data_IF_245196376062
#
_entry.id   IF_245196376062
#
_cell.length_a   1.000
_cell.length_b   1.000
_cell.length_c   1.000
_cell.angle_alpha   90.00
_cell.angle_beta   90.00
_cell.angle_gamma   90.00
#
_symmetry.space_group_name_H-M   'P 1'
#
loop_
_entity.id
_entity.type
_entity.pdbx_description
1 polymer ?
#
# COMPACT_ATOMS: atom_id res chain seq x y z
N UNK A 1 21.49 2.45 33.03
CA UNK A 1 19.47 2.57 33.24
C UNK A 1 19.66 2.13 34.66
N UNK A 2 18.22 3.14 34.92
CA UNK A 2 17.64 2.70 36.49
C UNK A 2 16.49 1.64 36.22
N UNK A 3 16.26 0.80 36.93
CA UNK A 3 15.72 -0.29 37.12
C UNK A 3 13.86 -0.20 36.52
N UNK A 4 13.52 1.12 36.79
CA UNK A 4 12.36 1.75 36.48
C UNK A 4 12.44 1.79 34.38
N UNK A 5 13.50 2.53 34.56
CA UNK A 5 13.71 2.75 33.07
C UNK A 5 14.05 1.24 32.03
N UNK A 6 14.57 0.36 32.42
CA UNK A 6 14.36 -1.04 31.88
C UNK A 6 12.95 -1.65 31.90
N UNK A 7 12.36 -1.58 32.90
CA UNK A 7 11.05 -2.46 32.65
C UNK A 7 9.82 -1.29 31.96
N UNK A 8 10.06 0.19 31.86
CA UNK A 8 9.30 0.91 30.72
C UNK A 8 9.80 0.44 29.12
N UNK A 9 11.33 0.50 29.08
CA UNK A 9 11.51 0.18 27.68
C UNK A 9 11.19 -1.92 27.25
N UNK A 10 11.24 -2.57 28.55
CA UNK A 10 10.15 -3.94 27.70
C UNK A 10 9.23 -3.71 27.54
N UNK A 11 8.24 -3.17 28.60
CA UNK A 11 6.90 -2.89 28.12
C UNK A 11 6.41 -2.25 27.05
N UNK A 12 7.11 -1.02 26.85
CA UNK A 12 7.06 -0.44 25.39
C UNK A 12 7.08 -1.44 23.68
N UNK A 13 8.22 -2.36 23.99
CA UNK A 13 8.80 -3.31 22.94
C UNK A 13 7.41 -4.80 22.85
N UNK A 14 6.72 -4.66 24.05
CA UNK A 14 5.60 -5.79 24.18
C UNK A 14 4.53 -5.22 23.36
N UNK A 15 4.27 -3.79 23.86
CA UNK A 15 3.37 -3.88 23.03
C UNK A 15 3.83 -3.13 21.28
N UNK A 16 4.65 -2.59 21.17
CA UNK A 16 5.32 -1.93 20.22
C UNK A 16 6.40 -2.95 19.23
N UNK A 17 5.77 -3.83 18.09
CA UNK A 17 6.79 -4.82 17.41
C UNK A 17 7.63 -3.54 16.82
N UNK A 18 9.20 -4.35 16.74
CA UNK A 18 10.16 -3.36 15.98
C UNK A 18 9.58 -3.25 14.41
N UNK A 19 9.00 -3.80 13.99
CA UNK A 19 8.34 -4.00 12.32
C UNK A 19 7.20 -2.91 12.33
N UNK A 20 6.72 -2.35 13.63
CA UNK A 20 5.28 -1.78 13.61
C UNK A 20 5.06 -0.41 12.59
N UNK A 21 5.97 0.07 12.63
CA UNK A 21 6.37 1.06 11.72
C UNK A 21 6.01 1.34 10.15
N UNK A 22 6.22 -0.41 9.85
CA UNK A 22 6.34 -0.74 8.15
C UNK A 22 4.90 -1.01 8.33
N UNK A 23 4.23 -2.14 9.25
CA UNK A 23 3.15 -2.37 8.84
C UNK A 23 2.05 -1.12 8.92
N UNK A 24 2.01 -0.43 10.00
CA UNK A 24 0.89 0.62 9.76
C UNK A 24 1.23 1.29 9.06
N UNK A 25 2.55 1.94 8.41
CA UNK A 25 2.29 2.40 6.97
C UNK A 25 1.58 1.83 5.80
N UNK A 26 1.65 0.18 5.86
CA UNK A 26 0.85 -0.40 4.87
C UNK A 26 -0.14 -0.40 5.16
N UNK A 27 -0.72 -0.72 6.24
CA UNK A 27 -2.13 -0.80 6.30
C UNK A 27 -2.86 0.51 6.44
N UNK A 28 -2.25 1.41 6.47
CA UNK A 28 -2.70 3.38 6.47
C UNK A 28 -2.53 3.34 4.94
N UNK A 29 -1.75 2.67 3.89
CA UNK A 29 -1.63 2.77 2.68
C UNK A 29 -3.07 2.51 1.99
N UNK A 30 -3.32 0.48 2.29
CA UNK A 30 -4.46 0.21 1.91
C UNK A 30 -5.80 0.56 2.53
N UNK A 31 -5.50 1.10 3.53
CA UNK A 31 -7.32 1.54 4.64
C UNK A 31 -7.70 3.03 3.76
N UNK A 32 -6.61 3.82 3.59
CA UNK A 32 -6.52 5.19 3.33
C UNK A 32 -6.22 6.13 1.72
N UNK A 33 -5.17 5.68 1.61
CA UNK A 33 -4.54 6.07 0.17
C UNK A 33 -4.62 5.71 -1.00
N UNK A 34 -4.58 4.37 -1.19
CA UNK A 34 -5.62 3.62 -2.58
C UNK A 34 -6.64 4.23 -3.10
N UNK A 35 -7.49 4.69 -1.73
CA UNK A 35 -9.11 5.51 -1.59
C UNK A 35 -8.60 6.76 -2.39
N UNK A 36 -8.17 7.43 -1.92
CA UNK A 36 -7.69 8.72 -2.17
C UNK A 36 -6.72 8.86 -3.81
N UNK A 37 -6.06 8.09 -3.99
CA UNK A 37 -5.70 7.64 -5.88
C UNK A 37 -6.48 7.70 -6.64
N UNK A 38 -7.34 6.70 -6.04
CA UNK A 38 -8.78 6.53 -7.14
C UNK A 38 -9.69 8.05 -7.29
N UNK A 39 -9.77 8.39 -5.72
CA UNK A 39 -10.68 9.75 -5.77
C UNK A 39 -9.68 11.10 -7.12
N UNK A 40 -8.49 11.44 -6.71
CA UNK A 40 -7.84 12.01 -7.55
C UNK A 40 -7.84 11.55 -9.44
N UNK A 41 -8.41 10.13 -9.54
CA UNK A 41 -8.95 9.64 -11.11
C UNK A 41 -10.17 9.31 -11.34
N UNK A 42 -10.64 10.22 -10.70
CA UNK A 42 -11.82 9.64 -10.21
C UNK A 42 -13.12 9.53 -11.63
N UNK A 43 -12.63 10.29 -12.25
CA UNK A 43 -13.64 10.82 -13.49
C UNK A 43 -12.75 10.30 -14.84
N UNK A 44 -13.24 9.37 -15.41
CA UNK A 44 -12.44 9.34 -16.92
C UNK A 44 -13.53 9.25 -18.47
N UNK A 45 -12.71 10.05 -19.01
CA UNK A 45 -13.24 10.91 -20.44
C UNK A 45 -12.73 9.56 -21.49
N UNK A 46 -13.84 8.75 -21.74
CA UNK A 46 -12.68 8.30 -23.49
C UNK A 46 -12.70 8.88 -24.26
N UNK A 47 -12.19 9.01 -24.97
CA UNK A 47 -11.13 9.92 -26.66
C UNK A 47 -12.85 9.70 -27.74
N UNK A 48 -13.60 9.00 -27.77
CA UNK A 48 -14.03 8.59 -28.82
C UNK A 48 -15.74 8.23 -28.18
N UNK A 49 -16.15 8.91 -28.62
CA UNK A 49 -18.01 8.89 -28.07
C UNK A 49 -18.86 8.33 -29.14
N UNK A 50 -19.50 7.35 -28.81
CA UNK A 50 -20.85 7.30 -30.08
C UNK A 50 -21.40 8.58 -30.66
N UNK A 51 -21.76 9.11 -31.34
CA UNK A 51 -22.53 9.69 -32.10
C UNK A 51 -23.56 10.04 -31.46
N UNK A 52 -24.41 8.79 -31.05
CA UNK A 52 -25.91 9.22 -30.11
C UNK A 52 -25.88 9.51 -28.81
N UNK A 53 -24.59 10.04 -28.50
CA UNK A 53 -24.44 10.47 -26.65
C UNK A 53 -23.15 11.96 -26.61
N UNK A 54 -23.97 12.54 -26.15
CA UNK A 54 -23.16 13.86 -25.86
C UNK A 54 -22.06 13.78 -25.18
N UNK A 55 -22.39 12.76 -23.73
CA UNK A 55 -21.35 12.86 -22.62
C UNK A 55 -20.92 11.67 -22.18
N UNK A 56 -20.19 10.97 -22.11
CA UNK A 56 -19.55 9.29 -21.38
C UNK A 56 -18.64 9.61 -20.68
N UNK A 57 -18.71 9.00 -19.17
CA UNK A 57 -17.93 9.11 -18.22
C UNK A 57 -18.30 7.86 -17.38
N UNK A 58 -16.65 7.27 -17.51
CA UNK A 58 -16.27 6.30 -16.60
C UNK A 58 -15.93 6.99 -15.05
N UNK A 59 -16.77 6.42 -13.95
CA UNK A 59 -16.39 6.97 -12.43
C UNK A 59 -16.01 5.88 -11.68
N UNK A 60 -14.78 6.01 -11.81
CA UNK A 60 -14.22 4.88 -10.54
C UNK A 60 -14.59 5.47 -8.88
N UNK A 61 -15.60 4.35 -8.48
CA UNK A 61 -15.75 4.51 -7.09
C UNK A 61 -15.10 4.28 -5.79
N UNK A 62 -15.30 3.03 -5.31
CA UNK A 62 -14.69 2.59 -4.35
C UNK A 62 -13.62 1.64 -4.39
N UNK A 63 -12.07 0.99 -4.40
CA UNK A 63 -11.48 0.35 -3.94
C UNK A 63 -11.54 -0.60 -2.57
N UNK A 64 -11.42 -1.55 -2.48
CA UNK A 64 -10.98 -2.14 -1.53
C UNK A 64 -10.21 -4.02 -1.70
N UNK A 65 -9.22 -4.09 -0.93
CA UNK A 65 -8.63 -5.28 -0.99
C UNK A 65 -9.10 -6.32 -0.35
N UNK A 66 -9.13 -7.83 -0.70
CA UNK A 66 -9.39 -8.74 0.13
C UNK A 66 -8.10 -9.52 0.63
N UNK A 67 -8.06 -10.58 1.40
CA UNK A 67 -7.26 -11.52 1.88
C UNK A 67 -6.41 -12.24 0.78
N UNK A 68 -5.45 -12.68 0.67
CA UNK A 68 -4.35 -13.83 -0.22
C UNK A 68 -5.16 -14.69 -0.70
N UNK A 69 -5.23 -15.02 -1.89
CA UNK A 69 -5.75 -15.70 -2.24
C UNK A 69 -5.12 -16.62 -4.06
N UNK A 70 -5.38 -17.61 -4.23
CA UNK A 70 -4.52 -18.23 -5.20
C UNK A 70 -6.33 -18.62 -6.38
N UNK A 71 -5.96 -18.53 -7.40
CA UNK A 71 -6.75 -19.25 -8.88
C UNK A 71 -6.16 -20.84 -9.06
N UNK A 72 -6.51 -21.85 -9.32
CA UNK A 72 -5.95 -22.78 -9.41
C UNK A 72 -5.88 -23.28 -10.92
N UNK A 73 -5.28 -23.95 -11.67
CA UNK A 73 -5.66 -24.37 -13.33
C UNK A 73 -6.88 -24.90 -13.20
N UNK A 74 -8.01 -25.49 -12.22
CA UNK A 74 -9.37 -25.43 -12.87
C UNK A 74 -10.20 -24.94 -12.47
N UNK A 75 -9.47 -23.21 -12.32
CA UNK A 75 -10.54 -22.10 -11.96
C UNK A 75 -10.69 -22.06 -10.78
N UNK A 76 -10.53 -23.01 -9.88
CA UNK A 76 -11.27 -22.77 -8.08
C UNK A 76 -10.57 -21.39 -7.63
N UNK A 77 -10.94 -20.77 -6.77
CA UNK A 77 -10.00 -19.90 -5.60
C UNK A 77 -9.83 -20.10 -4.44
N UNK A 78 -9.20 -20.43 -3.60
CA UNK A 78 -8.98 -20.76 -2.26
C UNK A 78 -7.68 -19.85 -1.72
N UNK A 79 -7.97 -19.46 -0.38
CA UNK A 79 -6.49 -18.61 0.17
C UNK A 79 -5.25 -19.73 0.27
N UNK A 80 -4.43 -18.91 0.19
CA UNK A 80 -2.96 -18.85 0.14
C UNK A 80 -2.42 -18.61 1.28
N UNK A 81 -1.90 -19.50 2.03
CA UNK A 81 -0.77 -19.09 2.90
C UNK A 81 0.59 -18.86 3.01
N UNK A 82 1.38 -18.24 3.72
CA UNK A 82 2.70 -17.43 3.43
C UNK A 82 3.76 -18.53 3.30
N UNK A 83 3.75 -19.39 4.03
CA UNK A 83 4.19 -20.84 3.85
C UNK A 83 4.17 -21.61 2.80
N UNK A 84 2.49 -21.43 2.01
CA UNK A 84 2.37 -22.09 0.87
C UNK A 84 3.42 -21.56 -0.93
N UNK A 85 2.87 -20.38 -0.64
CA UNK A 85 3.69 -19.05 -1.07
C UNK A 85 5.07 -19.10 -1.52
N UNK A 86 5.65 -19.30 -0.38
CA UNK A 86 7.38 -19.73 -0.22
C UNK A 86 7.68 -20.75 -0.96
N UNK A 87 7.01 -22.16 -0.26
CA UNK A 87 7.69 -23.22 -1.49
C UNK A 87 6.98 -23.82 -2.92
N UNK A 88 5.87 -22.73 -3.32
CA UNK A 88 5.41 -23.07 -4.22
C UNK A 88 6.11 -21.91 -5.65
N UNK A 89 6.78 -20.86 -4.91
CA UNK A 89 7.26 -19.79 -5.79
C UNK A 89 6.49 -19.01 -6.35
N UNK A 90 5.31 -18.45 -5.40
CA UNK A 90 4.44 -17.61 -6.02
C UNK A 90 4.34 -16.90 -4.64
N UNK A 91 3.66 -15.59 -5.65
CA UNK A 91 3.22 -14.35 -4.98
C UNK A 91 2.28 -13.95 -4.07
N UNK A 92 2.55 -13.97 -2.44
CA UNK A 92 1.63 -14.00 -1.49
C UNK A 92 0.92 -12.54 -1.20
N UNK A 93 -0.02 -12.39 -2.37
CA UNK A 93 -0.66 -11.19 -3.11
C UNK A 93 -2.77 -11.41 -2.67
N UNK A 94 -2.86 -10.12 -2.39
CA UNK A 94 -4.36 -10.31 -2.35
C UNK A 94 -5.53 -9.09 -3.59
N UNK A 95 -6.30 -10.23 -4.17
CA UNK A 95 -7.40 -9.04 -5.21
C UNK A 95 -7.59 -7.76 -4.69
N UNK A 96 -7.54 -6.59 -5.29
CA UNK A 96 -7.79 -5.93 -5.32
C UNK A 96 -8.70 -5.58 -6.48
N UNK A 97 -10.19 -4.98 -5.85
CA UNK A 97 -11.69 -4.94 -6.35
C UNK A 97 -12.01 -3.26 -6.40
N UNK A 98 -12.47 -3.03 -8.16
CA UNK A 98 -12.86 -1.43 -7.82
C UNK A 98 -14.10 -1.51 -8.21
N UNK A 99 -15.49 -0.55 -7.86
CA UNK A 99 -16.76 -0.35 -8.30
C UNK A 99 -16.69 1.07 -9.17
N UNK A 100 -16.86 0.33 -10.59
CA UNK A 100 -16.98 1.39 -11.69
C UNK A 100 -18.88 1.62 -12.22
N UNK A 101 -18.65 2.72 -12.21
CA UNK A 101 -19.72 3.33 -12.74
C UNK A 101 -19.75 4.15 -13.80
N UNK A 102 -20.61 3.75 -15.07
CA UNK A 102 -20.48 4.54 -15.86
C UNK A 102 -21.59 5.49 -16.05
N UNK A 103 -21.61 6.56 -16.55
CA UNK A 103 -22.34 8.03 -16.67
C UNK A 103 -22.47 8.40 -17.99
N UNK A 104 -24.15 8.13 -18.49
CA UNK A 104 -23.87 8.74 -19.77
C UNK A 104 -25.21 9.66 -20.28
N UNK A 105 -24.78 11.43 -20.70
CA UNK A 105 -25.38 12.34 -20.52
C UNK A 105 -25.80 13.08 -18.97
N UNK A 106 -24.99 12.52 -17.59
CA UNK A 106 -25.03 12.93 -16.78
C UNK A 106 -25.73 12.07 -15.84
N UNK A 107 -26.49 10.76 -16.45
CA UNK A 107 -26.99 10.29 -15.85
C UNK A 107 -26.39 8.85 -15.48
N UNK A 108 -26.32 8.31 -14.53
CA UNK A 108 -26.01 6.78 -13.47
C UNK A 108 -26.56 5.89 -14.69
N UNK A 109 -25.54 5.08 -15.72
CA UNK A 109 -26.70 4.06 -15.60
C UNK A 109 -26.01 2.25 -15.07
N UNK A 110 -24.88 1.95 -15.48
CA UNK A 110 -24.47 0.70 -14.94
C UNK A 110 -23.53 1.03 -13.93
N UNK A 111 -23.34 0.32 -12.99
CA UNK A 111 -22.63 0.16 -11.76
C UNK A 111 -22.51 -1.50 -11.68
N UNK A 112 -20.98 -1.72 -11.44
CA UNK A 112 -20.18 -2.95 -11.72
C UNK A 112 -19.17 -3.29 -11.05
N UNK A 113 -18.64 -4.08 -10.41
CA UNK A 113 -17.80 -4.63 -9.78
C UNK A 113 -16.56 -5.62 -10.53
N UNK A 114 -15.41 -4.75 -10.64
CA UNK A 114 -13.99 -5.50 -11.20
C UNK A 114 -13.20 -5.94 -10.47
N UNK A 115 -12.73 -7.04 -10.75
CA UNK A 115 -11.15 -7.07 -10.36
C UNK A 115 -10.12 -6.43 -10.90
N UNK A 116 -9.35 -5.36 -10.31
CA UNK A 116 -8.65 -4.46 -11.23
C UNK A 116 -7.01 -5.03 -11.11
N UNK A 117 -6.61 -6.11 -10.41
CA UNK A 117 -5.04 -6.58 -10.49
C UNK A 117 -4.91 -7.45 -8.90
N UNK A 118 -4.12 -7.73 -8.50
CA UNK A 118 -3.71 -8.09 -6.87
C UNK A 118 -2.28 -7.70 -6.32
N UNK A 119 -2.63 -7.06 -5.40
CA UNK A 119 -1.49 -6.28 -4.34
C UNK A 119 -0.71 -7.13 -3.23
N UNK A 120 0.37 -7.68 -3.42
CA UNK A 120 1.51 -8.01 -2.61
C UNK A 120 0.90 -7.36 -1.25
N UNK A 121 0.56 -8.50 -0.21
CA UNK A 121 0.73 -8.33 1.12
C UNK A 121 1.96 -8.31 2.42
N UNK A 122 1.81 -7.61 3.43
CA UNK A 122 2.48 -7.49 4.15
C UNK A 122 2.24 -8.64 5.15
N UNK A 123 3.47 -9.21 5.60
CA UNK A 123 3.54 -10.50 6.58
C UNK A 123 2.96 -9.69 8.10
N UNK A 124 2.04 -10.65 9.02
CA UNK A 124 1.25 -9.93 9.90
C UNK A 124 0.44 -8.22 9.57
N UNK A 125 0.48 -8.11 8.70
CA UNK A 125 -0.26 -6.53 8.05
C UNK A 125 -2.21 -7.12 8.57
N UNK A 126 -3.12 -6.32 8.75
CA UNK A 126 -4.35 -6.64 8.62
C UNK A 126 -4.69 -7.00 7.55
N UNK A 127 -4.27 -7.28 6.40
CA UNK A 127 -4.73 -7.71 5.70
C UNK A 127 -3.79 -9.38 5.10
N UNK A 128 -3.78 -9.65 6.20
CA UNK A 128 -2.73 -10.81 5.70
C UNK A 128 -3.46 -12.00 6.83
N UNK A 129 -3.37 -13.38 6.13
CA UNK A 129 -3.94 -14.54 6.93
C UNK A 129 -3.58 -14.94 8.38
N UNK A 130 -2.20 -14.29 8.79
CA UNK A 130 -1.57 -14.37 9.83
C UNK A 130 -1.83 -13.50 10.68
N UNK A 131 -2.56 -12.90 10.89
CA UNK A 131 -2.89 -11.19 11.27
C UNK A 131 -4.27 -11.64 12.16
N UNK A 132 -3.91 -11.65 13.52
CA UNK A 132 -4.73 -11.98 14.87
C UNK A 132 -4.29 -13.55 15.26
N UNK A 133 -4.02 -14.28 14.85
CA UNK A 133 -3.91 -15.77 14.83
C UNK A 133 -3.21 -15.73 16.35
N UNK A 134 -3.12 -16.68 17.02
CA UNK A 134 -2.54 -17.44 18.49
C UNK A 134 -1.37 -18.05 18.14
N UNK A 135 -0.41 -18.28 18.68
CA UNK A 135 0.88 -18.94 18.54
C UNK A 135 0.78 -20.22 18.40
N UNK A 136 -0.04 -20.81 18.42
CA UNK A 136 -0.76 -22.68 18.30
C UNK A 136 -1.65 -22.73 17.08
N UNK A 137 -1.80 -21.60 16.27
CA UNK A 137 -2.50 -21.23 14.96
C UNK A 137 -1.42 -21.69 14.26
N UNK A 138 -0.92 -20.64 14.80
CA UNK A 138 0.64 -19.94 14.00
C UNK A 138 1.35 -21.60 13.67
N UNK A 139 1.58 -21.77 14.68
CA UNK A 139 2.35 -23.60 14.56
C UNK A 139 1.45 -24.34 13.74
N UNK A 140 0.58 -24.41 13.75
CA UNK A 140 -0.71 -25.19 13.01
C UNK A 140 -0.30 -25.04 11.26
N UNK A 141 -0.52 -23.89 10.84
CA UNK A 141 -0.50 -23.60 9.25
C UNK A 141 0.76 -23.61 9.03
N UNK A 142 2.08 -23.70 9.88
CA UNK A 142 3.18 -24.39 9.56
C UNK A 142 4.02 -22.95 9.58
N UNK A 143 3.49 -21.73 10.33
CA UNK A 143 4.51 -20.63 10.37
C UNK A 143 5.37 -20.79 11.97
N UNK A 144 6.53 -19.86 12.12
CA UNK A 144 7.01 -19.68 13.25
C UNK A 144 6.24 -18.40 14.38
N UNK A 145 6.01 -18.64 15.02
CA UNK A 145 5.07 -17.54 16.34
C UNK A 145 6.13 -16.33 16.28
N UNK A 146 7.75 -16.51 16.44
CA UNK A 146 8.62 -15.75 16.82
C UNK A 146 8.97 -14.95 15.10
N UNK A 147 8.24 -15.28 14.66
CA UNK A 147 8.69 -14.17 13.13
C UNK A 147 7.27 -12.83 12.99
N UNK A 148 8.62 -11.58 13.63
CA UNK A 148 8.27 -10.19 13.45
C UNK A 148 7.21 -10.01 12.36
N UNK A 149 7.55 -10.36 11.58
CA UNK A 149 6.78 -9.72 9.64
C UNK A 149 7.06 -9.01 9.24
N UNK A 150 6.79 -8.24 8.62
CA UNK A 150 7.04 -6.69 7.85
C UNK A 150 7.92 -6.68 6.59
N UNK A 151 7.67 -7.66 6.06
CA UNK A 151 7.97 -8.28 4.59
C UNK A 151 6.94 -8.86 3.44
N UNK A 152 7.82 -8.80 1.94
CA UNK A 152 6.83 -9.86 1.69
C UNK A 152 6.84 -10.73 0.47
N UNK A 153 6.31 -11.90 0.25
CA UNK A 153 6.42 -12.96 -0.44
C UNK A 153 6.40 -12.42 -1.85
N UNK A 154 7.58 -12.87 -2.87
CA UNK A 154 7.23 -12.11 -4.13
C UNK A 154 7.57 -13.55 -4.66
N UNK A 155 7.11 -14.36 -5.41
CA UNK A 155 7.63 -15.40 -6.61
C UNK A 155 8.59 -16.47 -5.43
N UNK A 156 7.93 -16.80 -3.98
CA UNK A 156 8.43 -17.53 -2.85
C UNK A 156 9.73 -16.72 -2.40
N UNK A 157 10.48 -15.34 -2.69
CA UNK A 157 11.24 -15.17 -2.34
C UNK A 157 10.86 -14.12 -1.20
N UNK A 158 11.15 -13.64 -0.05
CA UNK A 158 11.09 -12.95 1.05
C UNK A 158 11.97 -11.33 0.71
N UNK A 159 11.25 -10.48 0.77
CA UNK A 159 11.49 -8.92 0.06
C UNK A 159 11.11 -8.24 1.20
N UNK A 160 11.63 -7.28 1.90
CA UNK A 160 11.33 -6.17 2.81
C UNK A 160 11.85 -4.89 1.51
N UNK A 161 11.34 -3.25 2.35
CA UNK A 161 11.29 -2.62 2.06
C UNK A 161 12.36 -1.51 3.12
N UNK A 162 12.90 -1.40 2.64
CA UNK A 162 14.34 -0.57 3.06
C UNK A 162 13.75 1.15 2.96
N UNK A 163 13.34 1.61 4.33
CA UNK A 163 12.59 2.98 4.27
C UNK A 163 14.35 3.72 4.02
N UNK A 164 13.73 4.66 3.14
CA UNK A 164 14.56 5.63 2.37
C UNK A 164 14.86 6.84 2.71
N UNK A 165 15.77 7.79 3.65
CA UNK A 165 15.60 9.19 4.13
C UNK A 165 15.35 10.52 3.32
N UNK A 166 14.66 10.79 3.04
CA UNK A 166 14.78 11.99 2.46
C UNK A 166 14.70 13.32 2.90
N UNK A 167 14.87 14.70 2.28
CA UNK A 167 14.59 15.98 3.13
C UNK A 167 12.74 16.26 2.99
N UNK A 168 12.88 17.12 3.83
CA UNK A 168 11.39 17.33 3.78
C UNK A 168 11.04 17.96 2.40
N UNK A 169 9.90 17.51 2.19
CA UNK A 169 9.09 18.69 1.18
C UNK A 169 8.55 19.31 1.63
N UNK A 170 8.29 20.67 0.72
CA UNK A 170 7.10 21.74 1.00
C UNK A 170 7.96 22.45 2.31
N UNK A 171 8.86 22.78 2.37
CA UNK A 171 9.96 23.35 3.50
C UNK A 171 11.09 23.96 2.73
N UNK A 172 11.28 25.47 3.10
CA UNK A 172 11.82 26.44 2.44
C UNK A 172 13.51 26.24 3.48
N UNK A 173 14.77 25.99 2.76
CA UNK A 173 15.67 25.32 2.85
C UNK A 173 16.74 26.68 2.87
N UNK A 174 17.96 26.94 3.41
CA UNK A 174 18.65 27.79 3.02
C UNK A 174 20.17 27.24 3.26
N UNK A 175 21.08 27.45 2.63
CA UNK A 175 22.57 26.68 2.24
C UNK A 175 23.26 27.76 1.95
N UNK A 176 24.52 27.83 2.57
CA UNK A 176 25.72 28.89 2.37
C UNK A 176 26.51 28.15 1.36
N UNK A 177 26.56 29.19 0.03
CA UNK A 177 26.81 28.48 -1.08
C UNK A 177 28.16 28.63 -1.38
N UNK A 178 28.95 27.87 -1.66
CA UNK A 178 30.42 27.74 -2.14
C UNK A 178 30.49 28.84 -3.17
N UNK A 179 30.09 28.77 -4.27
CA UNK A 179 30.03 29.24 -5.37
C UNK A 179 28.85 29.74 -5.99
N UNK A 180 28.74 31.38 -6.54
CA UNK A 180 27.50 31.64 -7.11
C UNK A 180 27.46 33.18 -6.96
N UNK A 181 26.36 34.33 -7.45
CA UNK A 181 26.32 35.73 -7.14
C UNK A 181 25.79 35.99 -5.58
N UNK A 182 25.35 34.85 -4.81
CA UNK A 182 25.13 35.35 -3.30
C UNK A 182 25.63 34.43 -2.88
N UNK A 183 26.08 34.82 -0.94
CA UNK A 183 26.82 34.29 -0.14
C UNK A 183 25.60 32.97 0.55
N UNK A 184 24.20 33.25 -0.11
CA UNK A 184 22.94 32.27 0.56
C UNK A 184 22.56 31.78 -0.53
N UNK A 185 22.26 30.70 -0.55
CA UNK A 185 20.72 30.32 -1.38
C UNK A 185 19.68 29.65 -0.41
N UNK A 186 18.43 29.38 -1.03
CA UNK A 186 17.46 29.23 -0.80
C UNK A 186 17.15 28.27 -1.55
N UNK A 187 17.05 26.53 -0.94
CA UNK A 187 15.99 25.86 -2.03
C UNK A 187 14.46 25.26 -1.81
N UNK A 188 13.90 24.95 -2.53
CA UNK A 188 13.06 24.18 -1.85
C UNK A 188 12.09 23.07 -2.55
N UNK A 189 12.01 21.86 -1.88
CA UNK A 189 11.63 20.67 -3.05
C UNK A 189 9.99 20.94 -2.97
N UNK A 190 9.35 20.66 -3.65
CA UNK A 190 7.66 20.86 -3.78
C UNK A 190 7.16 19.29 -4.00
N UNK A 191 6.28 18.83 -3.24
CA UNK A 191 5.54 17.60 -3.64
C UNK A 191 4.04 17.81 -3.93
N UNK A 192 3.23 17.32 -4.02
CA UNK A 192 1.54 17.51 -4.18
C UNK A 192 1.11 16.41 -5.02
N UNK A 193 0.41 15.58 -4.34
CA UNK A 193 0.04 14.20 -4.66
C UNK A 193 1.11 13.08 -5.50
N UNK A 194 1.12 12.16 -6.65
CA UNK A 194 2.15 11.85 -7.08
C UNK A 194 2.98 12.32 -7.74
N UNK A 195 3.09 14.05 -7.72
CA UNK A 195 3.95 15.13 -8.61
C UNK A 195 5.05 15.30 -7.17
N UNK A 196 6.46 15.29 -7.98
CA UNK A 196 7.48 15.65 -7.08
C UNK A 196 8.55 16.62 -7.99
N UNK A 197 8.28 17.55 -7.89
CA UNK A 197 9.40 18.76 -8.74
C UNK A 197 10.44 19.58 -7.61
N UNK A 198 11.75 19.07 -8.52
CA UNK A 198 12.87 20.15 -7.72
C UNK A 198 12.33 21.62 -8.05
N UNK A 199 12.60 22.12 -7.11
CA UNK A 199 12.68 24.20 -7.69
C UNK A 199 14.10 24.74 -7.44
N UNK A 200 14.83 25.36 -8.29
CA UNK A 200 15.83 26.11 -7.28
C UNK A 200 15.02 27.46 -7.79
N UNK A 201 15.96 28.51 -6.97
CA UNK A 201 15.30 29.63 -7.03
C UNK A 201 16.64 30.74 -6.85
#
# INVERSE_FOLDING_TARGET
MGELSKTLIEQYFKENSLVKASVDSFNAFIDVELQKIVEENRDIEPTIIPSNVDEFKIRLEKIWVTKPEITEADGSTRAVYPMEARLRRISYAAPMYLEVSAYINGVQRETFKTQIGSVPVMLHSKYCHLSGMKREELIKVGEDPDDPGGYFIINGTERIIVNIEDLASNRFMVEEASTGTSEFVGKIFSESGSYKIPHQF
#
